data_IF_683029610410
#
_entry.id   IF_683029610410
#
_cell.length_a   1.000
_cell.length_b   1.000
_cell.length_c   1.000
_cell.angle_alpha   90.00
_cell.angle_beta   90.00
_cell.angle_gamma   90.00
#
_symmetry.space_group_name_H-M   'P 1'
#
loop_
_entity.id
_entity.type
_entity.pdbx_description
1 polymer ?
#
# COMPACT_ATOMS: atom_id res chain seq x y z
N UNK A 1 -31.43 24.39 58.99
CA UNK A 1 -29.99 24.29 58.50
C UNK A 1 -29.93 22.86 57.74
N UNK A 2 -30.43 22.82 56.40
CA UNK A 2 -30.64 21.45 55.64
C UNK A 2 -29.30 21.08 54.71
N UNK A 3 -28.40 20.34 54.62
CA UNK A 3 -27.66 19.96 53.88
C UNK A 3 -28.02 19.52 52.89
N UNK A 4 -27.85 20.22 51.56
CA UNK A 4 -28.10 19.41 50.02
C UNK A 4 -26.99 19.13 50.05
N UNK A 5 -26.62 17.44 49.94
CA UNK A 5 -25.68 16.60 49.38
C UNK A 5 -25.75 16.52 47.84
N UNK A 6 -25.08 17.30 46.73
CA UNK A 6 -24.72 17.49 45.58
C UNK A 6 -24.16 15.67 45.52
N UNK A 7 -24.78 14.46 45.15
CA UNK A 7 -23.91 13.38 44.18
C UNK A 7 -23.70 13.82 42.95
N UNK A 8 -22.37 13.80 42.63
CA UNK A 8 -21.67 13.79 41.54
C UNK A 8 -21.93 12.67 41.07
N UNK A 9 -22.51 12.64 40.04
CA UNK A 9 -22.50 11.39 39.55
C UNK A 9 -21.33 11.34 38.08
N UNK A 10 -20.32 10.85 38.25
CA UNK A 10 -19.24 10.68 37.24
C UNK A 10 -19.89 9.58 36.18
N UNK A 11 -19.87 10.19 35.31
CA UNK A 11 -20.83 9.17 34.10
C UNK A 11 -18.98 8.64 33.58
N UNK A 12 -18.94 7.11 33.37
CA UNK A 12 -17.99 6.73 33.20
C UNK A 12 -17.86 5.05 32.24
N UNK A 13 -18.70 5.75 31.06
CA UNK A 13 -19.22 4.77 30.36
C UNK A 13 -18.62 5.04 28.79
N UNK A 14 -17.38 5.23 28.16
CA UNK A 14 -16.90 5.08 26.78
C UNK A 14 -15.73 4.36 26.43
N UNK A 15 -15.28 3.50 26.93
CA UNK A 15 -14.36 2.37 26.80
C UNK A 15 -15.01 1.05 26.35
N UNK A 16 -16.37 0.92 26.83
CA UNK A 16 -16.75 -0.57 26.64
C UNK A 16 -17.62 -0.35 25.40
N UNK A 17 -17.78 0.42 24.37
CA UNK A 17 -19.17 0.49 23.75
C UNK A 17 -17.58 0.71 22.08
N UNK A 18 -16.48 0.54 22.22
CA UNK A 18 -15.29 0.83 20.96
C UNK A 18 -15.04 -0.11 20.51
N UNK A 19 -14.64 -1.47 21.64
CA UNK A 19 -14.03 -2.62 21.40
C UNK A 19 -15.75 -3.26 21.11
N UNK A 20 -16.73 -3.40 21.60
CA UNK A 20 -17.72 -3.61 20.82
C UNK A 20 -17.73 -3.89 19.10
N UNK A 21 -17.65 -2.54 19.00
CA UNK A 21 -17.98 -2.03 17.38
C UNK A 21 -16.69 -2.86 16.40
N UNK A 22 -15.37 -2.78 17.12
CA UNK A 22 -14.55 -3.16 16.44
C UNK A 22 -14.50 -4.83 16.18
N UNK A 23 -15.21 -5.69 17.33
CA UNK A 23 -15.01 -6.88 17.15
C UNK A 23 -16.01 -7.10 15.83
N UNK A 24 -17.15 -6.09 15.91
CA UNK A 24 -18.10 -6.39 14.86
C UNK A 24 -17.91 -6.15 13.75
N UNK A 25 -17.02 -5.23 13.13
CA UNK A 25 -16.18 -4.86 12.13
C UNK A 25 -15.77 -5.65 11.15
N UNK A 26 -14.87 -6.42 12.15
CA UNK A 26 -13.71 -7.32 12.29
C UNK A 26 -14.43 -8.63 11.73
N UNK A 27 -16.09 -8.73 12.66
CA UNK A 27 -16.52 -10.31 12.29
C UNK A 27 -16.77 -10.39 11.13
N UNK A 28 -16.93 -9.49 9.90
CA UNK A 28 -17.47 -9.90 8.67
C UNK A 28 -16.54 -10.61 7.94
N UNK A 29 -14.86 -9.88 8.67
CA UNK A 29 -13.64 -10.54 7.64
C UNK A 29 -13.87 -12.45 7.85
N UNK A 30 -14.04 -13.37 9.00
CA UNK A 30 -14.30 -14.47 8.55
C UNK A 30 -15.36 -15.19 8.42
N UNK A 31 -16.03 -14.44 7.29
CA UNK A 31 -17.19 -15.02 6.54
C UNK A 31 -16.33 -15.86 5.19
N UNK A 32 -16.53 -16.85 5.16
CA UNK A 32 -16.35 -18.04 4.10
C UNK A 32 -17.07 -17.33 2.53
N UNK A 33 -16.25 -16.65 1.83
CA UNK A 33 -16.87 -16.06 0.66
C UNK A 33 -17.15 -17.66 -0.76
N UNK A 34 -18.12 -17.18 -1.26
CA UNK A 34 -18.28 -18.37 -2.02
C UNK A 34 -17.34 -18.26 -3.29
N UNK A 35 -17.23 -19.13 -3.70
CA UNK A 35 -16.20 -19.41 -4.97
C UNK A 35 -16.65 -18.72 -6.18
N UNK A 36 -17.48 -18.89 -6.76
CA UNK A 36 -18.33 -18.32 -8.12
C UNK A 36 -18.46 -16.79 -7.67
N UNK A 37 -19.04 -16.66 -6.86
CA UNK A 37 -18.88 -14.94 -6.55
C UNK A 37 -17.78 -14.43 -6.69
N UNK A 38 -16.73 -15.08 -6.33
CA UNK A 38 -15.65 -14.98 -6.05
C UNK A 38 -14.35 -14.69 -7.45
N UNK A 39 -14.69 -15.81 -8.05
CA UNK A 39 -14.46 -16.10 -9.33
C UNK A 39 -15.41 -15.62 -10.47
N UNK A 40 -16.05 -14.53 -10.46
CA UNK A 40 -17.31 -13.65 -11.17
C UNK A 40 -16.69 -12.30 -11.11
N UNK A 41 -15.98 -12.41 -10.07
CA UNK A 41 -15.79 -10.30 -9.68
C UNK A 41 -13.86 -10.14 -9.32
N UNK A 42 -13.49 -11.09 -9.75
CA UNK A 42 -12.28 -11.37 -10.66
C UNK A 42 -12.01 -9.93 -11.18
N UNK A 43 -10.90 -9.06 -11.30
CA UNK A 43 -10.19 -8.35 -12.76
C UNK A 43 -8.93 -8.85 -12.93
N UNK A 44 -8.59 -9.11 -13.35
CA UNK A 44 -6.89 -9.62 -14.23
C UNK A 44 -7.02 -9.03 -15.66
N UNK A 45 -5.96 -8.27 -15.27
CA UNK A 45 -5.24 -8.13 -16.75
C UNK A 45 -4.94 -9.33 -17.78
N UNK A 46 -4.93 -9.42 -18.95
CA UNK A 46 -4.90 -10.31 -19.63
C UNK A 46 -5.30 -11.40 -18.78
N UNK A 47 -6.28 -11.69 -18.53
CA UNK A 47 -7.06 -12.90 -18.02
C UNK A 47 -8.11 -13.13 -18.53
N UNK A 48 -8.15 -14.23 -19.02
CA UNK A 48 -9.90 -14.98 -20.17
C UNK A 48 -10.25 -16.14 -19.20
N UNK A 49 -11.77 -15.88 -18.59
CA UNK A 49 -12.31 -16.99 -18.05
C UNK A 49 -12.26 -18.14 -18.95
N UNK A 50 -12.37 -19.47 -18.34
CA UNK A 50 -12.78 -20.80 -18.68
C UNK A 50 -13.14 -21.42 -17.95
N UNK A 51 -14.20 -22.54 -18.52
CA UNK A 51 -14.92 -23.57 -17.78
C UNK A 51 -14.18 -24.82 -17.03
N UNK A 52 -14.08 -25.24 -15.86
CA UNK A 52 -13.55 -26.35 -15.94
C UNK A 52 -12.54 -26.54 -15.18
N UNK A 53 -11.63 -27.20 -14.81
CA UNK A 53 -10.23 -27.31 -14.10
C UNK A 53 -8.88 -27.13 -14.81
N UNK A 54 -7.99 -26.66 -14.44
CA UNK A 54 -6.70 -27.18 -15.20
C UNK A 54 -6.13 -28.45 -14.28
N UNK A 55 -5.84 -28.89 -15.58
CA UNK A 55 -5.31 -30.81 -15.28
C UNK A 55 -3.91 -30.85 -15.40
N UNK A 56 -3.02 -30.74 -14.33
CA UNK A 56 -1.60 -30.74 -13.74
C UNK A 56 -1.29 -32.33 -14.66
N UNK A 57 -0.23 -32.05 -15.45
CA UNK A 57 0.42 -33.33 -16.19
C UNK A 57 1.76 -33.46 -16.18
N UNK A 58 2.50 -32.73 -15.50
CA UNK A 58 3.85 -32.50 -15.20
C UNK A 58 4.21 -32.39 -13.63
N UNK A 59 5.02 -33.17 -13.08
CA UNK A 59 6.37 -32.52 -12.23
C UNK A 59 7.36 -32.05 -12.66
N UNK A 60 7.61 -31.65 -13.57
CA UNK A 60 8.88 -31.03 -14.14
C UNK A 60 8.72 -29.09 -14.01
N UNK A 61 7.83 -29.01 -13.55
CA UNK A 61 7.58 -27.38 -13.58
C UNK A 61 7.68 -27.49 -11.77
N UNK A 62 8.54 -26.60 -11.23
CA UNK A 62 8.64 -26.44 -9.54
C UNK A 62 8.46 -24.76 -9.45
N UNK A 63 7.52 -24.14 -8.92
CA UNK A 63 7.55 -22.85 -8.45
C UNK A 63 6.72 -22.60 -7.37
N UNK A 64 6.81 -21.80 -6.34
CA UNK A 64 6.89 -21.27 -5.05
C UNK A 64 5.84 -19.64 -5.09
N UNK A 65 5.08 -20.11 -4.38
CA UNK A 65 4.13 -18.66 -4.43
C UNK A 65 4.10 -18.23 -2.78
N UNK A 66 4.65 -18.72 -1.78
CA UNK A 66 4.81 -18.54 -1.22
C UNK A 66 5.25 -17.16 0.33
N UNK A 67 5.39 -16.21 -1.27
CA UNK A 67 5.38 -14.67 -0.84
C UNK A 67 4.00 -14.12 -1.30
N UNK A 68 3.17 -14.71 -1.96
CA UNK A 68 2.51 -13.77 -2.58
C UNK A 68 1.19 -13.33 -0.80
N UNK A 69 0.44 -12.44 -1.53
CA UNK A 69 -0.19 -11.93 -0.44
C UNK A 69 -1.10 -12.68 0.13
N UNK A 70 -1.43 -12.42 1.34
CA UNK A 70 -2.62 -13.21 2.44
C UNK A 70 -3.66 -11.96 2.43
N UNK A 71 -3.21 -10.95 2.46
CA UNK A 71 -4.07 -10.09 2.89
C UNK A 71 -4.78 -9.37 1.32
N UNK A 72 -5.71 -8.89 1.13
CA UNK A 72 -6.37 -8.26 0.21
C UNK A 72 -7.30 -7.18 0.59
N UNK A 73 -7.79 -6.32 -0.57
CA UNK A 73 -8.66 -5.41 -0.30
C UNK A 73 -9.70 -4.99 -1.18
N UNK A 74 -10.53 -4.88 -0.84
CA UNK A 74 -11.92 -4.50 -1.47
C UNK A 74 -11.57 -3.48 -2.21
N UNK A 75 -11.90 -3.50 -3.85
CA UNK A 75 -11.44 -2.84 -5.41
C UNK A 75 -10.18 -3.42 -5.11
N UNK A 76 -8.94 -3.00 -4.61
CA UNK A 76 -7.50 -2.68 -4.97
C UNK A 76 -7.40 -4.16 -5.37
N UNK A 77 -7.84 -5.75 -4.36
CA UNK A 77 -7.65 -6.74 -4.59
C UNK A 77 -6.05 -7.20 -3.55
N UNK A 78 -5.04 -8.32 -4.70
CA UNK A 78 -4.48 -8.68 -4.05
C UNK A 78 -3.22 -8.76 -4.83
N UNK A 79 -2.15 -9.28 -4.57
CA UNK A 79 -1.26 -9.34 -5.75
C UNK A 79 -0.11 -10.93 -5.70
N UNK A 80 -0.25 -11.72 -6.80
CA UNK A 80 0.21 -12.63 -6.81
C UNK A 80 2.04 -12.26 -7.03
N UNK A 81 2.67 -12.73 -6.02
CA UNK A 81 4.26 -12.85 -6.21
C UNK A 81 4.78 -14.29 -7.37
N UNK A 82 5.59 -14.00 -8.13
CA UNK A 82 5.62 -15.38 -9.21
C UNK A 82 7.98 -15.26 -8.52
N UNK A 83 8.03 -16.52 -8.93
CA UNK A 83 9.74 -16.06 -8.22
C UNK A 83 10.50 -16.04 -9.70
N UNK A 84 9.89 -15.78 -10.60
CA UNK A 84 10.04 -15.78 -12.39
C UNK A 84 9.47 -15.68 -13.42
N UNK A 85 8.93 -14.84 -14.32
CA UNK A 85 7.32 -14.73 -14.96
C UNK A 85 8.37 -15.12 -16.16
N UNK A 86 9.53 -15.08 -16.74
CA UNK A 86 10.71 -15.44 -17.93
C UNK A 86 10.43 -16.85 -17.92
N UNK A 87 10.15 -17.87 -16.61
CA UNK A 87 10.56 -18.93 -16.85
C UNK A 87 8.81 -20.30 -17.35
N UNK A 88 7.91 -18.84 -17.31
CA UNK A 88 6.67 -19.45 -17.78
C UNK A 88 5.83 -18.55 -18.96
N UNK A 89 5.10 -18.98 -19.26
CA UNK A 89 3.80 -18.75 -20.59
C UNK A 89 2.74 -17.71 -20.13
N UNK A 90 2.18 -18.73 -18.49
CA UNK A 90 1.37 -17.95 -18.17
C UNK A 90 1.14 -18.53 -17.26
N UNK A 91 -0.55 -18.58 -16.29
CA UNK A 91 -0.90 -19.21 -15.18
C UNK A 91 -2.40 -19.52 -15.10
N UNK A 92 -2.53 -20.68 -14.12
CA UNK A 92 -4.30 -20.73 -13.76
C UNK A 92 -4.21 -20.69 -12.54
N UNK A 93 -5.42 -19.67 -13.18
CA UNK A 93 -6.16 -19.22 -11.37
C UNK A 93 -7.57 -19.76 -11.13
N UNK A 94 -7.41 -20.79 -10.15
CA UNK A 94 -9.04 -20.86 -9.81
C UNK A 94 -9.16 -20.80 -8.30
N UNK A 95 -10.67 -20.45 -8.25
CA UNK A 95 -11.55 -20.34 -6.59
C UNK A 95 -11.54 -21.28 -6.38
N UNK A 96 -11.09 -21.44 -4.87
CA UNK A 96 -12.01 -22.54 -3.49
C UNK A 96 -12.01 -21.96 -2.64
N UNK A 97 -12.88 -22.67 -1.99
CA UNK A 97 -13.17 -22.58 -0.06
C UNK A 97 -12.49 -22.99 0.38
N UNK A 98 -12.21 -23.22 1.75
CA UNK A 98 -11.01 -23.40 2.65
C UNK A 98 -11.74 -24.91 3.12
N UNK A 99 -12.87 -25.07 2.95
CA UNK A 99 -13.93 -26.57 3.09
C UNK A 99 -14.16 -27.25 2.29
N UNK A 100 -13.31 -27.13 0.93
CA UNK A 100 -13.40 -28.11 -0.24
C UNK A 100 -14.41 -27.85 -1.45
N UNK A 101 -15.27 -26.77 -1.93
CA UNK A 101 -15.50 -26.58 -3.01
C UNK A 101 -15.01 -25.78 -3.89
N UNK A 102 -14.91 -26.23 -4.81
CA UNK A 102 -13.87 -25.37 -6.14
C UNK A 102 -14.86 -25.03 -7.45
N UNK A 103 -14.54 -23.54 -8.17
CA UNK A 103 -15.24 -23.17 -8.71
C UNK A 103 -15.46 -23.80 -10.12
N UNK A 104 -16.35 -24.13 -10.58
CA UNK A 104 -16.65 -24.61 -12.31
C UNK A 104 -15.69 -23.50 -13.43
N UNK A 105 -14.52 -23.18 -12.81
CA UNK A 105 -14.02 -22.21 -14.08
C UNK A 105 -12.70 -21.80 -13.57
N UNK A 106 -11.49 -21.36 -13.70
CA UNK A 106 -10.38 -20.84 -13.58
C UNK A 106 -10.19 -19.70 -14.36
N UNK A 107 -9.37 -18.82 -14.07
CA UNK A 107 -8.48 -17.75 -15.23
C UNK A 107 -7.38 -18.04 -16.05
N UNK A 108 -7.41 -17.92 -17.21
CA UNK A 108 -6.44 -18.20 -17.99
C UNK A 108 -5.08 -16.86 -17.96
N UNK A 109 -4.08 -16.89 -17.26
CA UNK A 109 -3.62 -15.35 -17.45
C UNK A 109 -2.37 -15.72 -18.50
N UNK A 110 -2.45 -15.16 -19.62
CA UNK A 110 -1.18 -15.10 -20.38
C UNK A 110 -0.20 -13.84 -19.94
N UNK A 111 1.04 -13.86 -20.27
CA UNK A 111 2.55 -13.29 -19.30
C UNK A 111 2.72 -12.29 -21.20
N UNK A 112 2.14 -13.22 -22.18
CA UNK A 112 3.03 -12.32 -23.43
C UNK A 112 1.92 -11.27 -23.39
N UNK A 113 2.88 -10.01 -23.53
CA UNK A 113 2.12 -8.66 -23.86
C UNK A 113 1.26 -8.43 -22.44
N UNK A 114 1.91 -9.00 -21.32
CA UNK A 114 1.46 -8.48 -19.91
C UNK A 114 2.73 -7.07 -19.70
N UNK A 115 2.16 -6.12 -19.29
CA UNK A 115 2.91 -4.85 -19.22
C UNK A 115 2.43 -4.74 -17.40
N UNK A 116 4.17 -5.34 -16.90
CA UNK A 116 3.71 -5.46 -14.82
C UNK A 116 4.70 -4.42 -15.07
N UNK A 117 4.45 -3.38 -13.87
CA UNK A 117 4.76 -1.89 -13.49
C UNK A 117 6.09 -2.96 -12.47
N UNK A 118 6.04 -4.14 -12.11
CA UNK A 118 7.11 -5.09 -11.07
C UNK A 118 7.28 -6.32 -11.62
N UNK A 119 8.47 -6.64 -12.40
CA UNK A 119 8.49 -7.79 -13.65
C UNK A 119 8.32 -9.40 -12.77
N UNK A 120 7.56 -9.18 -12.18
CA UNK A 120 7.25 -10.80 -11.44
C UNK A 120 6.20 -10.51 -10.54
N UNK A 121 5.13 -9.45 -10.67
CA UNK A 121 3.68 -9.44 -9.62
C UNK A 121 3.14 -9.32 -11.06
N UNK A 122 1.40 -9.78 -10.48
CA UNK A 122 0.47 -10.48 -10.66
C UNK A 122 -0.61 -9.62 -10.27
N UNK A 123 -1.35 -8.48 -10.45
CA UNK A 123 -2.24 -7.86 -9.99
C UNK A 123 -3.43 -8.20 -10.57
N UNK A 124 -4.14 -8.66 -9.07
CA UNK A 124 -5.79 -9.32 -9.15
C UNK A 124 -6.42 -8.42 -8.20
N UNK A 125 -7.33 -7.49 -9.05
CA UNK A 125 -8.22 -6.96 -8.92
C UNK A 125 -9.62 -7.43 -8.34
N UNK A 126 -10.25 -6.53 -8.03
CA UNK A 126 -11.80 -7.31 -7.38
C UNK A 126 -13.05 -5.88 -7.86
N UNK A 127 -13.79 -6.53 -8.29
CA UNK A 127 -15.01 -5.57 -8.59
C UNK A 127 -15.86 -5.22 -7.27
N UNK A 128 -16.88 -4.17 -7.28
CA UNK A 128 -17.81 -3.65 -6.51
C UNK A 128 -18.68 -4.16 -5.94
N UNK A 129 -18.89 -5.87 -6.42
CA UNK A 129 -19.30 -6.67 -5.64
C UNK A 129 -18.84 -7.55 -4.76
N UNK A 130 -17.61 -7.80 -4.53
CA UNK A 130 -17.02 -8.30 -3.22
C UNK A 130 -17.13 -7.32 -1.74
N UNK A 131 -17.00 -8.19 -1.41
CA UNK A 131 -16.99 -8.21 0.36
C UNK A 131 -15.73 -8.40 0.94
N UNK A 132 -15.98 -8.07 2.46
CA UNK A 132 -14.62 -8.70 3.17
C UNK A 132 -15.31 -10.24 3.65
N UNK A 133 -14.29 -11.11 3.88
CA UNK A 133 -14.00 -12.58 4.05
C UNK A 133 -13.34 -13.03 3.98
N UNK A 134 -13.01 -14.50 3.68
CA UNK A 134 -11.74 -14.99 3.48
C UNK A 134 -12.25 -16.22 2.28
N UNK A 135 -11.45 -16.17 1.34
CA UNK A 135 -11.40 -17.32 0.52
C UNK A 135 -10.01 -18.16 0.26
N UNK A 136 -9.56 -19.11 -0.51
CA UNK A 136 -8.52 -19.55 -1.26
C UNK A 136 -8.52 -19.88 -2.86
N UNK A 137 -7.65 -19.97 -3.60
CA UNK A 137 -6.96 -19.69 -4.95
C UNK A 137 -6.41 -21.10 -4.87
N UNK A 138 -6.14 -21.54 -5.98
CA UNK A 138 -5.13 -22.59 -6.41
C UNK A 138 -4.57 -22.41 -7.72
N UNK A 139 -3.42 -22.40 -7.56
CA UNK A 139 -2.48 -21.60 -8.65
C UNK A 139 -1.81 -22.51 -9.18
N UNK A 140 -1.41 -22.80 -10.78
CA UNK A 140 -0.84 -23.56 -11.39
C UNK A 140 -0.14 -22.36 -12.48
N UNK A 141 0.80 -23.03 -12.87
CA UNK A 141 1.96 -22.58 -13.97
C UNK A 141 2.31 -23.05 -15.67
N UNK A 142 2.13 -22.86 -16.14
CA UNK A 142 2.45 -23.39 -17.74
C UNK A 142 3.53 -22.87 -18.56
N UNK A 143 4.43 -23.69 -19.03
CA UNK A 143 5.22 -23.05 -20.14
C UNK A 143 4.40 -22.99 -21.40
N UNK A 144 5.38 -22.59 -22.30
CA UNK A 144 5.21 -23.16 -24.01
C UNK A 144 5.32 -24.23 -24.51
N UNK A 145 5.37 -25.43 -23.80
CA UNK A 145 5.32 -26.77 -23.98
C UNK A 145 4.31 -27.10 -23.70
N UNK A 146 3.13 -26.77 -23.04
CA UNK A 146 2.01 -26.98 -22.63
C UNK A 146 2.24 -27.81 -21.39
N UNK A 147 3.31 -27.64 -20.61
CA UNK A 147 3.47 -28.51 -19.72
C UNK A 147 2.42 -27.71 -18.15
N UNK A 148 1.92 -28.51 -17.43
CA UNK A 148 1.44 -27.37 -16.71
C UNK A 148 1.70 -28.17 -14.99
N UNK A 149 2.52 -27.19 -13.81
CA UNK A 149 2.90 -27.35 -12.44
C UNK A 149 2.01 -28.25 -11.53
N UNK A 150 2.28 -28.66 -10.46
CA UNK A 150 1.26 -29.03 -9.82
C UNK A 150 0.97 -27.29 -9.08
N UNK A 151 -0.45 -27.94 -8.71
CA UNK A 151 -1.31 -26.74 -7.73
C UNK A 151 -0.66 -26.16 -6.76
N UNK A 152 -0.28 -25.15 -6.72
CA UNK A 152 -0.24 -24.38 -5.34
C UNK A 152 -1.50 -24.01 -4.50
N UNK A 153 -1.92 -23.52 -3.21
CA UNK A 153 -2.74 -22.76 -2.56
C UNK A 153 -1.98 -21.97 -1.51
N UNK A 154 -3.07 -20.90 -1.75
CA UNK A 154 -2.91 -19.54 -1.28
C UNK A 154 -4.42 -19.13 -0.59
N UNK A 155 -4.28 -18.57 0.90
CA UNK A 155 -5.82 -18.80 1.26
C UNK A 155 -5.65 -17.01 1.12
N UNK A 156 -6.62 -16.12 1.17
CA UNK A 156 -6.99 -14.81 1.04
C UNK A 156 -7.79 -14.60 2.14
N UNK A 157 -7.31 -13.34 2.91
CA UNK A 157 -8.10 -12.74 3.62
C UNK A 157 -9.03 -11.13 3.21
N UNK A 158 -9.93 -10.70 3.05
CA UNK A 158 -10.45 -9.52 2.17
C UNK A 158 -10.81 -8.64 3.53
N UNK A 159 -9.99 -7.79 3.91
CA UNK A 159 -10.09 -7.13 4.95
C UNK A 159 -11.13 -6.09 4.83
N UNK A 160 -12.33 -5.66 5.99
CA UNK A 160 -12.87 -4.69 6.36
C UNK A 160 -12.12 -3.01 6.08
N UNK A 161 -13.15 -2.40 5.76
CA UNK A 161 -12.52 -0.67 5.97
C UNK A 161 -13.09 -0.23 7.80
N UNK A 162 -11.96 0.47 8.07
CA UNK A 162 -11.87 0.71 9.45
C UNK A 162 -11.35 -0.69 10.45
N UNK A 163 -12.08 -0.82 11.90
CA UNK A 163 -11.45 -2.17 11.85
C UNK A 163 -10.42 -2.27 13.62
N UNK A 164 -10.37 -0.57 13.91
CA UNK A 164 -9.59 -0.49 15.15
C UNK A 164 -9.60 1.11 15.43
N UNK A 165 -11.10 0.89 16.12
CA UNK A 165 -11.56 2.68 16.95
C UNK A 165 -10.31 3.44 17.60
N UNK A 166 -9.10 2.46 18.10
CA UNK A 166 -7.85 3.17 19.16
C UNK A 166 -7.18 4.34 17.92
N UNK A 167 -7.15 3.42 16.56
CA UNK A 167 -6.43 4.37 15.41
C UNK A 167 -7.09 5.36 14.99
N UNK A 168 -8.32 5.63 14.77
CA UNK A 168 -9.33 7.23 14.60
C UNK A 168 -8.42 7.95 15.16
N UNK A 169 -7.83 8.86 14.43
CA UNK A 169 -7.58 10.50 14.74
C UNK A 169 -6.79 10.96 13.70
N UNK A 170 -6.31 12.09 14.31
CA UNK A 170 -5.16 12.31 13.68
C UNK A 170 -3.73 11.86 13.94
N UNK A 171 -3.05 12.03 12.87
CA UNK A 171 -1.57 11.78 13.25
C UNK A 171 -0.99 12.32 12.40
N UNK A 172 0.70 12.76 12.98
CA UNK A 172 1.77 13.67 12.68
C UNK A 172 2.83 13.23 12.34
N UNK A 173 3.50 12.99 10.99
CA UNK A 173 4.84 12.73 11.06
C UNK A 173 5.83 13.44 11.99
N UNK A 174 6.44 12.24 12.64
CA UNK A 174 7.57 13.01 13.69
C UNK A 174 8.86 12.91 13.22
N UNK A 175 9.27 12.06 12.38
CA UNK A 175 10.55 11.58 12.55
C UNK A 175 10.79 10.60 11.06
N UNK A 176 12.08 10.20 10.42
CA UNK A 176 12.33 9.54 9.84
C UNK A 176 13.85 8.81 10.25
N UNK A 177 13.74 7.68 9.93
CA UNK A 177 15.39 6.83 10.05
C UNK A 177 15.31 5.79 8.82
N UNK A 178 16.74 6.41 8.51
CA UNK A 178 17.33 5.55 7.38
C UNK A 178 18.71 4.46 7.72
N UNK A 179 18.50 3.39 7.30
CA UNK A 179 18.99 2.32 7.61
C UNK A 179 19.72 2.08 6.29
N UNK A 180 21.29 2.19 6.76
CA UNK A 180 22.33 1.73 5.41
C UNK A 180 22.77 0.56 5.88
N UNK A 181 22.70 -0.69 5.03
CA UNK A 181 22.95 -1.83 5.63
C UNK A 181 24.77 -2.05 5.45
N UNK A 182 25.48 -2.20 6.65
CA UNK A 182 26.46 -1.91 6.93
C UNK A 182 27.13 -0.31 7.23
N UNK A 183 26.30 0.28 7.55
CA UNK A 183 27.00 1.96 7.71
C UNK A 183 25.95 2.19 9.19
N UNK A 184 26.13 3.16 10.01
CA UNK A 184 25.24 3.75 10.89
C UNK A 184 24.08 4.57 10.36
N UNK A 185 22.62 4.30 11.33
CA UNK A 185 21.82 4.79 10.74
C UNK A 185 21.82 6.40 11.05
N UNK A 186 20.54 7.08 10.22
CA UNK A 186 20.47 8.31 10.19
C UNK A 186 19.05 8.39 10.64
N UNK A 187 19.07 9.33 12.20
CA UNK A 187 17.38 9.76 11.84
C UNK A 187 17.48 11.09 11.91
N UNK A 188 16.16 11.62 11.45
CA UNK A 188 15.76 12.63 10.98
C UNK A 188 14.53 13.64 11.65
N UNK A 189 14.34 14.71 12.23
CA UNK A 189 13.00 15.28 12.15
C UNK A 189 12.16 15.70 10.77
N UNK A 190 11.04 15.19 10.80
CA UNK A 190 10.22 15.44 9.50
C UNK A 190 10.82 17.24 9.03
N UNK A 191 10.73 17.95 10.17
CA UNK A 191 11.20 19.36 9.77
C UNK A 191 12.81 19.70 9.75
N UNK A 192 13.79 19.04 9.49
CA UNK A 192 15.15 19.11 9.51
C UNK A 192 15.16 18.78 7.61
N UNK A 193 16.18 19.91 7.72
CA UNK A 193 16.41 20.24 6.17
C UNK A 193 17.19 19.34 5.29
N UNK A 194 16.58 18.34 4.29
CA UNK A 194 17.41 17.43 3.91
C UNK A 194 18.09 18.58 2.39
N UNK A 195 19.05 17.89 1.94
CA UNK A 195 19.51 18.22 0.70
C UNK A 195 20.56 17.29 0.11
N UNK A 196 19.61 16.94 -1.64
CA UNK A 196 20.46 15.98 -2.48
C UNK A 196 21.93 16.71 -3.42
N UNK A 197 22.65 16.27 -3.50
CA UNK A 197 23.81 17.11 -4.57
C UNK A 197 23.45 16.56 -5.59
N UNK A 198 23.03 18.14 -6.41
CA UNK A 198 22.79 17.77 -8.09
C UNK A 198 23.97 18.26 -9.02
N UNK A 199 24.42 18.02 -9.87
CA UNK A 199 25.30 18.68 -10.70
C UNK A 199 24.35 19.22 -11.53
N UNK A 200 24.78 20.85 -11.43
CA UNK A 200 24.05 21.54 -12.95
C UNK A 200 25.36 22.02 -13.67
N UNK A 201 25.11 22.16 -15.10
CA UNK A 201 26.30 22.40 -16.26
C UNK A 201 26.17 24.00 -16.96
N UNK A 202 27.29 24.37 -17.07
CA UNK A 202 27.55 25.67 -17.27
C UNK A 202 27.89 25.83 -19.02
N UNK A 203 27.01 26.20 -19.50
CA UNK A 203 27.17 26.01 -21.08
C UNK A 203 28.44 26.83 -21.64
N UNK A 204 28.45 28.06 -21.11
CA UNK A 204 29.87 28.87 -21.56
C UNK A 204 31.30 28.40 -21.07
N UNK A 205 31.21 27.64 -19.98
CA UNK A 205 32.59 27.27 -19.49
C UNK A 205 32.54 25.92 -19.87
N UNK A 206 31.71 25.05 -19.62
CA UNK A 206 31.63 23.80 -20.17
C UNK A 206 31.81 22.71 -18.52
N UNK A 207 31.94 23.18 -17.44
CA UNK A 207 32.16 23.54 -16.11
C UNK A 207 30.75 22.77 -15.16
N UNK A 208 31.17 21.91 -14.57
CA UNK A 208 30.02 21.68 -13.33
C UNK A 208 29.64 22.48 -12.49
N UNK A 209 28.60 22.62 -12.01
CA UNK A 209 28.05 23.87 -11.11
C UNK A 209 27.43 22.87 -9.82
N UNK A 210 28.17 22.64 -8.88
CA UNK A 210 27.46 22.25 -7.74
C UNK A 210 26.00 22.48 -7.18
N UNK A 211 25.41 22.06 -6.74
CA UNK A 211 24.13 22.45 -6.43
C UNK A 211 23.53 21.59 -5.14
N UNK A 212 22.72 21.77 -4.57
CA UNK A 212 21.92 21.10 -3.38
C UNK A 212 20.58 21.46 -3.76
N UNK A 213 19.94 20.67 -4.00
CA UNK A 213 18.20 20.47 -4.39
C UNK A 213 17.97 20.05 -3.19
N UNK A 214 17.31 21.03 -2.11
CA UNK A 214 16.99 21.03 -0.69
C UNK A 214 15.39 20.73 -0.49
N UNK A 215 14.91 20.11 0.78
CA UNK A 215 13.84 20.16 1.03
C UNK A 215 13.59 19.88 2.61
N UNK A 216 12.70 20.71 3.05
CA UNK A 216 12.58 20.67 4.45
C UNK A 216 11.02 20.60 4.83
N UNK A 217 10.15 19.50 5.54
CA UNK A 217 9.01 19.29 5.95
C UNK A 217 8.21 20.32 6.65
N UNK A 218 7.16 20.63 6.32
CA UNK A 218 6.70 22.06 7.11
C UNK A 218 5.27 21.43 7.77
N UNK A 219 4.68 20.17 7.63
CA UNK A 219 3.91 19.17 8.13
C UNK A 219 3.54 18.26 7.28
N UNK A 220 3.20 16.89 7.95
CA UNK A 220 2.62 15.73 7.15
C UNK A 220 1.61 14.95 8.12
N UNK A 221 0.41 15.45 7.55
CA UNK A 221 -1.05 14.83 8.54
C UNK A 221 -1.52 13.86 7.77
N UNK A 222 -1.54 12.77 8.64
CA UNK A 222 -3.08 11.81 7.96
C UNK A 222 -4.26 11.87 9.07
N UNK A 223 -5.38 11.58 9.02
CA UNK A 223 -6.92 11.42 9.63
C UNK A 223 -7.39 10.25 9.23
N UNK A 224 -7.15 8.98 10.10
CA UNK A 224 -8.60 8.27 9.91
C UNK A 224 -9.34 8.55 10.33
N UNK A 225 -10.75 8.32 9.42
CA UNK A 225 -12.39 8.27 10.20
C UNK A 225 -12.54 6.54 10.54
N UNK A 226 -13.68 7.06 11.39
CA UNK A 226 -14.29 5.78 12.20
C UNK A 226 -15.03 4.91 10.92
N UNK A 227 -15.08 5.77 9.59
CA UNK A 227 -15.91 4.86 8.86
C UNK A 227 -14.79 4.32 7.32
N UNK A 228 -13.96 4.01 7.85
CA UNK A 228 -12.58 3.63 7.33
C UNK A 228 -12.12 4.08 5.95
N UNK A 229 -12.37 5.50 5.65
CA UNK A 229 -11.50 6.87 5.09
C UNK A 229 -10.70 7.25 6.07
N UNK A 230 -10.00 7.52 4.99
CA UNK A 230 -8.55 8.61 5.35
C UNK A 230 -8.40 9.53 4.61
N UNK A 231 -7.47 10.99 5.16
CA UNK A 231 -7.19 11.97 3.97
C UNK A 231 -5.62 12.05 4.34
N UNK A 232 -4.98 12.38 3.70
CA UNK A 232 -3.39 12.68 4.28
C UNK A 232 -3.21 14.06 3.29
N UNK A 233 -2.38 14.87 4.21
CA UNK A 233 -1.40 16.16 3.48
C UNK A 233 -0.55 16.44 3.84
N UNK A 234 0.68 16.28 2.98
CA UNK A 234 2.24 16.66 3.14
C UNK A 234 2.50 18.20 2.61
N UNK A 235 3.11 19.00 3.54
CA UNK A 235 3.80 20.43 2.65
C UNK A 235 5.24 20.18 2.81
N UNK A 236 5.84 20.69 1.94
CA UNK A 236 7.78 21.12 2.02
C UNK A 236 7.61 22.03 1.89
N UNK A 237 8.87 22.74 1.89
CA UNK A 237 9.92 24.27 1.81
C UNK A 237 10.64 23.52 0.34
N UNK A 238 10.44 23.97 -0.62
CA UNK A 238 11.42 23.25 -1.51
C UNK A 238 12.41 24.58 -2.00
N UNK A 239 13.58 23.95 -2.12
CA UNK A 239 14.79 24.78 -2.67
C UNK A 239 15.41 24.38 -3.63
N UNK A 240 14.69 23.87 -4.98
CA UNK A 240 15.23 23.82 -6.20
C UNK A 240 16.13 24.00 -7.07
N UNK A 241 17.23 23.24 -7.58
CA UNK A 241 17.89 24.35 -8.81
C UNK A 241 16.80 24.70 -10.04
N UNK A 242 17.32 25.51 -10.59
CA UNK A 242 16.69 26.31 -12.08
C UNK A 242 17.95 26.08 -13.16
N UNK A 243 18.15 24.80 -13.27
CA UNK A 243 18.98 24.27 -14.53
C UNK A 243 18.83 25.17 -15.65
N UNK A 244 17.65 25.48 -16.13
CA UNK A 244 18.06 26.46 -17.41
C UNK A 244 18.59 27.66 -16.96
N UNK A 245 18.17 28.45 -16.39
CA UNK A 245 18.69 29.81 -15.75
C UNK A 245 20.22 29.79 -15.30
N UNK A 246 20.76 28.42 -14.83
CA UNK A 246 21.70 28.30 -13.90
C UNK A 246 22.97 27.66 -15.42
N UNK A 247 22.20 27.22 -16.02
CA UNK A 247 22.95 26.74 -17.18
C UNK A 247 23.25 27.97 -18.45
N UNK A 248 22.12 29.26 -18.63
CA UNK A 248 22.49 30.16 -19.26
C UNK A 248 23.35 31.22 -18.85
N UNK A 249 23.27 31.59 -17.34
CA UNK A 249 23.76 32.72 -16.73
C UNK A 249 25.21 32.01 -16.35
N UNK A 250 25.67 30.50 -15.93
CA UNK A 250 26.58 30.17 -15.27
C UNK A 250 26.71 30.86 -13.97
N UNK A 251 25.42 30.96 -12.99
CA UNK A 251 25.15 31.42 -11.77
C UNK A 251 24.34 30.53 -11.30
N UNK A 252 24.64 29.79 -10.04
CA UNK A 252 23.38 29.42 -8.79
C UNK A 252 22.30 29.73 -9.01
N UNK A 253 20.99 29.54 -9.85
CA UNK A 253 20.08 30.46 -9.58
C UNK A 253 18.77 29.24 -8.90
N UNK A 254 18.12 29.53 -7.71
CA UNK A 254 17.45 28.24 -6.82
C UNK A 254 16.10 29.11 -7.08
N UNK A 255 15.10 27.72 -7.17
CA UNK A 255 13.78 28.39 -6.87
C UNK A 255 13.66 28.07 -5.10
N UNK A 256 12.75 29.00 -4.66
CA UNK A 256 11.73 28.62 -3.43
C UNK A 256 10.26 28.64 -3.59
N UNK A 257 9.70 27.35 -2.78
CA UNK A 257 8.15 27.50 -2.67
C UNK A 257 8.06 26.23 -2.05
N UNK A 258 6.86 26.47 -1.81
CA UNK A 258 6.23 25.62 -1.14
C UNK A 258 5.24 24.33 -2.22
N UNK A 259 5.65 22.77 -1.91
CA UNK A 259 5.61 21.54 -2.58
C UNK A 259 3.76 20.90 -1.30
N UNK A 260 3.38 20.64 -2.02
CA UNK A 260 2.18 19.93 -1.54
C UNK A 260 1.94 18.42 -2.08
N UNK A 261 1.64 17.47 -1.28
CA UNK A 261 0.76 16.16 -1.67
C UNK A 261 -0.06 15.74 -0.85
N UNK A 262 -1.29 15.42 -1.25
CA UNK A 262 -2.68 15.16 -0.47
C UNK A 262 -3.13 13.88 -1.06
N UNK A 263 -3.97 13.21 -0.47
CA UNK A 263 -4.66 12.16 -1.12
C UNK A 263 -5.64 11.65 -0.27
N UNK A 264 -6.57 10.85 -0.60
CA UNK A 264 -7.44 9.92 0.35
C UNK A 264 -7.75 8.42 -0.68
N UNK A 265 -8.26 7.76 0.16
CA UNK A 265 -8.66 6.51 0.41
C UNK A 265 -9.29 5.66 1.49
N UNK A 266 -8.96 4.56 1.37
CA UNK A 266 -9.94 3.68 2.81
C UNK A 266 -8.42 3.46 3.42
N UNK A 267 -8.86 2.75 4.48
CA UNK A 267 -7.98 2.16 5.63
C UNK A 267 -8.61 0.89 6.21
N UNK A 268 -7.41 -0.20 6.44
CA UNK A 268 -7.59 -1.44 7.09
C UNK A 268 -6.81 -1.64 8.72
N UNK A 269 -7.60 -2.45 9.18
CA UNK A 269 -6.86 -3.08 10.38
C UNK A 269 -6.93 -4.44 10.49
N UNK A 270 -5.52 -5.56 10.47
CA UNK A 270 -5.94 -6.20 10.74
C UNK A 270 -5.15 -7.13 11.59
N UNK A 271 -6.03 -7.79 12.73
CA UNK A 271 -6.07 -7.91 13.87
C UNK A 271 -4.78 -8.96 14.21
N UNK A 272 -4.88 -10.36 13.43
CA UNK A 272 -4.15 -11.00 13.43
C UNK A 272 -3.14 -10.61 13.23
N UNK A 273 -2.52 -9.85 12.35
CA UNK A 273 -0.97 -9.28 12.03
C UNK A 273 -0.50 -8.43 12.77
N UNK A 274 -1.49 -7.31 13.77
CA UNK A 274 -1.54 -6.55 14.07
C UNK A 274 -0.66 -4.95 13.41
N UNK A 275 -1.73 -4.48 11.96
CA UNK A 275 -1.01 -4.42 11.01
C UNK A 275 -1.94 -2.90 10.32
N UNK A 276 -1.37 -2.35 10.08
CA UNK A 276 -2.41 -1.25 9.71
C UNK A 276 -2.24 -0.97 8.13
N UNK A 277 -3.27 -0.86 7.47
CA UNK A 277 -3.29 -0.66 6.23
C UNK A 277 -3.80 0.56 5.44
N UNK A 278 -3.21 1.36 4.20
CA UNK A 278 -3.63 2.78 3.85
C UNK A 278 -4.05 1.90 2.19
N UNK A 279 -5.10 2.33 1.37
CA UNK A 279 -5.44 1.94 0.40
C UNK A 279 -5.58 3.59 -0.51
N UNK A 280 -4.77 3.75 -1.22
CA UNK A 280 -5.42 5.25 -1.60
C UNK A 280 -5.81 4.79 -3.17
N UNK A 281 -6.91 5.82 -3.13
CA UNK A 281 -7.56 6.30 -4.73
C UNK A 281 -7.38 7.12 -5.00
N UNK A 282 -7.07 8.81 -4.68
CA UNK A 282 -6.67 9.72 -4.97
C UNK A 282 -5.48 10.61 -4.35
N UNK A 283 -4.45 10.78 -5.97
CA UNK A 283 -3.52 11.61 -5.32
C UNK A 283 -3.55 12.88 -5.69
N UNK A 284 -3.11 13.78 -5.27
CA UNK A 284 -2.55 15.14 -6.21
C UNK A 284 -1.18 15.88 -5.48
N UNK A 285 -0.40 16.39 -6.36
CA UNK A 285 0.73 16.91 -6.41
C UNK A 285 0.85 18.17 -6.78
N UNK A 286 1.50 19.39 -5.99
CA UNK A 286 2.03 20.73 -6.61
C UNK A 286 3.36 20.79 -6.44
N UNK A 287 4.26 20.60 -7.17
CA UNK A 287 5.67 21.16 -7.13
C UNK A 287 5.68 22.78 -7.73
N UNK A 288 6.77 23.20 -6.87
CA UNK A 288 7.45 24.21 -6.93
C UNK A 288 7.94 24.63 -8.21
N UNK A 289 8.98 23.92 -9.19
CA UNK A 289 10.09 24.18 -9.97
C UNK A 289 10.38 22.49 -10.73
N UNK A 290 9.73 22.07 -12.14
CA UNK A 290 8.55 22.92 -13.15
C UNK A 290 7.49 23.21 -11.90
N UNK A 291 6.83 24.04 -12.21
CA UNK A 291 5.55 24.44 -11.71
C UNK A 291 4.28 22.99 -12.22
N UNK A 292 4.00 21.99 -11.99
CA UNK A 292 3.51 21.48 -12.13
C UNK A 292 2.70 20.95 -10.84
N UNK A 293 1.11 20.45 -11.60
CA UNK A 293 0.25 20.00 -10.87
C UNK A 293 -0.09 18.65 -11.42
N UNK A 294 -0.25 17.31 -10.56
CA UNK A 294 -0.25 15.35 -10.51
C UNK A 294 -1.87 15.75 -10.20
N UNK A 295 -2.71 15.25 -10.80
CA UNK A 295 -3.82 14.84 -10.07
C UNK A 295 -4.40 12.73 -10.72
N UNK A 296 -4.23 12.23 -9.76
CA UNK A 296 -4.32 10.80 -10.14
C UNK A 296 -5.50 10.02 -9.54
N UNK A 297 -6.56 9.86 -10.01
CA UNK A 297 -7.57 8.42 -9.60
C UNK A 297 -7.24 7.20 -10.02
N UNK A 298 -6.78 6.62 -8.89
CA UNK A 298 -6.45 5.38 -9.49
C UNK A 298 -8.23 4.37 -8.93
N UNK A 299 -8.00 3.84 -10.19
CA UNK A 299 -9.56 3.29 -10.16
C UNK A 299 -10.00 1.72 -9.36
N UNK A 300 -8.91 1.53 -8.77
CA UNK A 300 -9.11 -0.18 -8.11
C UNK A 300 -7.96 0.44 -6.80
N UNK A 301 -7.57 1.59 -6.29
CA UNK A 301 -6.95 2.04 -5.40
C UNK A 301 -5.17 1.47 -5.57
N UNK A 302 -4.33 2.01 -4.97
CA UNK A 302 -3.39 1.05 -4.61
C UNK A 302 -2.85 1.10 -3.32
N UNK A 303 -2.18 0.00 -2.77
CA UNK A 303 -1.60 -0.25 -1.32
C UNK A 303 -0.66 1.55 -1.46
N UNK A 304 -0.60 1.97 -0.38
CA UNK A 304 0.03 3.18 0.05
C UNK A 304 1.15 2.92 0.52
N UNK A 305 0.85 2.47 1.81
CA UNK A 305 1.45 1.66 3.03
C UNK A 305 1.37 0.73 4.25
N UNK A 306 1.72 0.11 4.30
CA UNK A 306 1.91 -0.89 5.75
C UNK A 306 2.61 -0.47 6.94
N UNK A 307 1.79 -0.43 8.15
CA UNK A 307 2.61 -0.05 9.59
C UNK A 307 2.48 -0.89 10.81
N UNK A 308 3.42 -0.65 11.42
CA UNK A 308 3.52 -1.24 12.70
C UNK A 308 2.74 -0.39 13.61
N UNK A 309 2.00 -0.77 14.38
CA UNK A 309 0.75 -0.11 15.48
C UNK A 309 2.11 0.00 16.71
N UNK A 310 2.32 0.78 17.46
CA UNK A 310 2.82 0.66 19.21
C UNK A 310 1.69 -0.12 19.99
N UNK A 311 2.07 -0.37 20.89
CA UNK A 311 1.52 -1.28 21.75
C UNK A 311 0.27 -0.19 22.76
N UNK A 312 0.62 1.22 22.31
CA UNK A 312 -0.32 2.10 23.53
C UNK A 312 -0.92 2.98 22.36
N UNK A 313 -0.90 2.61 20.92
CA UNK A 313 -1.75 3.28 19.70
C UNK A 313 -1.42 5.25 19.84
N UNK A 314 0.05 5.08 20.32
CA UNK A 314 0.41 6.66 20.22
C UNK A 314 1.19 7.08 18.64
N UNK A 315 1.30 6.24 18.78
CA UNK A 315 2.50 5.82 17.18
C UNK A 315 2.44 4.92 16.58
N UNK A 316 2.84 5.21 15.38
CA UNK A 316 2.64 4.22 14.37
C UNK A 316 4.29 4.18 13.21
N UNK A 317 4.84 2.88 12.97
CA UNK A 317 5.70 2.91 11.77
C UNK A 317 5.66 2.37 10.73
N UNK A 318 6.00 2.72 9.40
CA UNK A 318 6.07 2.33 8.03
C UNK A 318 7.34 2.29 7.71
N UNK A 319 7.13 0.88 6.96
CA UNK A 319 8.53 0.18 6.87
C UNK A 319 8.71 0.14 5.28
N UNK A 320 9.54 0.76 4.62
CA UNK A 320 10.06 0.16 3.13
C UNK A 320 11.17 -0.04 3.19
N UNK A 321 10.99 -1.24 2.54
CA UNK A 321 12.47 -2.16 2.08
C UNK A 321 13.16 -2.00 0.58
N UNK A 322 14.48 -1.50 0.50
CA UNK A 322 14.89 -1.23 -0.77
C UNK A 322 16.42 -2.41 -0.67
N UNK A 323 16.94 -2.73 -2.00
CA UNK A 323 17.94 -3.92 -1.81
C UNK A 323 19.53 -3.63 -0.90
N UNK A 324 19.27 -2.15 -0.45
CA UNK A 324 20.52 -1.71 0.00
C UNK A 324 20.24 -0.90 1.52
N UNK A 325 19.07 -0.10 1.73
CA UNK A 325 18.40 0.45 2.58
C UNK A 325 16.98 0.28 3.03
N UNK A 326 16.81 0.24 4.44
CA UNK A 326 15.35 -0.08 5.08
C UNK A 326 15.31 1.72 5.27
N UNK A 327 13.88 2.00 5.11
CA UNK A 327 13.46 3.70 5.41
C UNK A 327 12.01 3.31 5.94
N UNK A 328 12.35 4.34 7.28
CA UNK A 328 11.28 3.87 8.68
C UNK A 328 10.98 5.30 8.92
N UNK A 329 9.31 5.62 8.78
CA UNK A 329 8.40 6.71 9.12
C UNK A 329 7.88 6.34 10.06
N UNK A 330 7.46 7.72 11.25
CA UNK A 330 7.36 7.51 12.69
C UNK A 330 5.95 8.22 12.59
N UNK A 331 5.28 7.89 12.79
CA UNK A 331 3.78 8.95 13.35
C UNK A 331 3.17 9.12 14.74
N UNK A 332 3.55 9.93 15.10
CA UNK A 332 2.30 10.53 16.64
C UNK A 332 0.92 10.66 15.89
N UNK A 333 0.47 9.94 17.16
CA UNK A 333 -1.28 10.79 17.29
C UNK A 333 -1.32 12.14 18.12
N UNK A 334 -2.04 13.35 17.48
CA UNK A 334 -2.38 14.41 18.11
C UNK A 334 -2.91 14.73 18.76
#
# INVERSE_FOLDING_TARGET
MVFISILFSCEKDEEHNSQAKDDTINAVEEAILDETMVLDNLIIENGTKKSGAPVPDSNSLEFDVSKSSTTAFMKNGFKINLPSMDSFSGLYLQIKQKEGGIADGFWDISFEGLETEDEDLIDVNFSDAIKPGKFCYVICVYDSEGNISQPQEVCIEIENWAGNSNLVGSWKEYSDEEIVIGESNVKSLFTDKTCFTNNGWCSETNESIYNDDCRTGLSNELLLKADGTFTYEARFQDEVLNETSTNSTCEKVVYKGESILEGSGNWAYDEDKDRLFIVVFKEFSEHVNPKENYNNILKNGALGFEASIQEDYTGFRTEQNETDYEYHVYFVKN
#
